data_IF_304795038906
#
_entry.id   IF_304795038906
#
_cell.length_a   1.000
_cell.length_b   1.000
_cell.length_c   1.000
_cell.angle_alpha   90.00
_cell.angle_beta   90.00
_cell.angle_gamma   90.00
#
_symmetry.space_group_name_H-M   'P 1'
#
loop_
_entity.id
_entity.type
_entity.pdbx_description
1 polymer ?
#
# COMPACT_ATOMS: atom_id res chain seq x y z
N UNK A 1 -8.48 7.25 -28.13
CA UNK A 1 -9.34 6.64 -26.95
C UNK A 1 -8.62 7.06 -25.68
N UNK A 2 -9.69 7.70 -24.96
CA UNK A 2 -9.62 8.24 -23.57
C UNK A 2 -9.65 7.54 -22.56
N UNK A 3 -8.68 7.07 -21.98
CA UNK A 3 -8.42 5.86 -20.75
C UNK A 3 -9.74 6.72 -19.82
N UNK A 4 -11.04 6.11 -19.49
CA UNK A 4 -11.73 6.17 -18.75
C UNK A 4 -11.97 6.10 -17.36
N UNK A 5 -10.32 5.51 -16.87
CA UNK A 5 -10.55 5.22 -15.29
C UNK A 5 -9.54 5.68 -14.75
N UNK A 6 -8.65 6.81 -14.69
CA UNK A 6 -7.48 7.55 -13.98
C UNK A 6 -8.61 8.78 -13.35
N UNK A 7 -8.46 8.30 -11.73
CA UNK A 7 -8.84 8.92 -11.06
C UNK A 7 -8.10 10.28 -11.18
N UNK A 8 -8.91 11.54 -10.56
CA UNK A 8 -7.73 12.93 -10.75
C UNK A 8 -6.67 12.77 -9.80
N UNK A 9 -5.33 13.48 -10.60
CA UNK A 9 -4.50 13.45 -9.78
C UNK A 9 -4.46 14.94 -8.89
N UNK A 10 -4.00 14.54 -7.35
CA UNK A 10 -3.94 15.60 -5.86
C UNK A 10 -2.47 16.07 -5.90
N UNK A 11 -2.70 17.61 -5.73
CA UNK A 11 -1.65 18.05 -5.45
C UNK A 11 -1.40 18.57 -3.91
N UNK A 12 -0.59 18.44 -3.34
CA UNK A 12 -0.29 19.35 -1.78
C UNK A 12 0.87 20.80 -2.40
N UNK A 13 -0.14 22.11 -1.93
CA UNK A 13 0.26 23.33 -1.98
C UNK A 13 0.29 23.48 -0.94
N UNK A 14 1.53 23.79 -0.85
CA UNK A 14 2.58 24.80 1.29
C UNK A 14 3.19 25.97 0.50
N UNK A 15 2.36 27.24 0.48
CA UNK A 15 2.87 28.52 0.50
C UNK A 15 2.30 29.19 1.92
N UNK A 16 2.79 30.23 2.21
CA UNK A 16 3.04 31.34 3.53
C UNK A 16 2.01 32.02 2.92
N UNK A 17 1.95 32.67 1.42
CA UNK A 17 0.90 33.72 1.23
C UNK A 17 0.10 32.94 0.24
N UNK A 18 -1.06 34.01 0.73
CA UNK A 18 -2.29 33.47 0.56
C UNK A 18 -3.10 33.67 -0.91
N UNK A 19 -2.54 34.76 -1.48
CA UNK A 19 -2.78 35.40 -2.61
C UNK A 19 -1.77 34.12 -3.37
N UNK A 20 -0.43 34.20 -3.41
CA UNK A 20 0.25 32.80 -4.28
C UNK A 20 -0.61 31.35 -4.36
N UNK A 21 -0.80 30.87 -3.18
CA UNK A 21 -1.07 29.88 -3.04
C UNK A 21 -2.62 30.12 -3.61
N UNK A 22 -3.70 30.84 -3.61
CA UNK A 22 -4.75 30.75 -4.64
C UNK A 22 -4.46 30.74 -5.98
N UNK A 23 -3.81 31.68 -6.30
CA UNK A 23 -3.29 31.62 -7.70
C UNK A 23 -2.81 30.14 -8.15
N UNK A 24 -1.78 29.63 -7.37
CA UNK A 24 -1.48 28.05 -7.58
C UNK A 24 -2.35 27.34 -8.12
N UNK A 25 -3.55 27.31 -6.81
CA UNK A 25 -4.44 26.34 -6.54
C UNK A 25 -5.37 26.50 -8.13
N UNK A 26 -5.76 27.79 -8.36
CA UNK A 26 -6.70 28.09 -9.76
C UNK A 26 -5.60 27.51 -10.90
N UNK A 27 -4.91 27.60 -11.07
CA UNK A 27 -3.77 26.76 -12.02
C UNK A 27 -4.16 25.51 -12.12
N UNK A 28 -3.46 24.67 -10.88
CA UNK A 28 -3.62 23.10 -10.71
C UNK A 28 -4.74 22.97 -11.15
N UNK A 29 -6.01 23.35 -10.50
CA UNK A 29 -7.34 23.03 -10.89
C UNK A 29 -7.73 23.47 -12.56
N UNK A 30 -7.70 24.16 -12.80
CA UNK A 30 -7.47 24.42 -14.67
C UNK A 30 -7.27 22.95 -15.10
N UNK A 31 -6.03 22.47 -14.98
CA UNK A 31 -5.21 21.59 -15.51
C UNK A 31 -5.59 20.18 -15.11
N UNK A 32 -6.40 20.90 -14.13
CA UNK A 32 -7.52 19.17 -13.97
C UNK A 32 -6.78 18.31 -12.46
N UNK A 33 -6.41 18.81 -11.48
CA UNK A 33 -5.83 18.26 -10.42
C UNK A 33 -6.74 18.82 -9.44
N UNK A 34 -6.91 17.52 -8.31
CA UNK A 34 -7.57 18.22 -6.77
C UNK A 34 -6.68 18.64 -5.60
N UNK A 35 -6.57 19.85 -5.37
CA UNK A 35 -6.10 20.44 -4.60
C UNK A 35 -5.96 20.60 -2.84
N UNK A 36 -5.24 20.41 -2.46
CA UNK A 36 -5.44 20.50 -0.91
C UNK A 36 -3.63 21.76 -0.52
N UNK A 37 -4.59 22.62 0.27
CA UNK A 37 -3.67 23.81 0.43
C UNK A 37 -3.05 23.74 2.00
N UNK A 38 -2.01 24.39 2.37
CA UNK A 38 -1.27 24.80 3.80
C UNK A 38 -0.52 25.49 3.43
N UNK A 39 -0.26 26.43 4.81
CA UNK A 39 0.20 27.97 5.35
C UNK A 39 1.55 27.37 5.77
N UNK A 40 1.74 25.85 6.45
CA UNK A 40 2.48 25.26 7.96
C UNK A 40 3.21 24.31 7.23
N UNK A 41 4.70 24.60 6.99
CA UNK A 41 5.57 23.30 6.91
C UNK A 41 5.36 22.14 7.60
N UNK A 42 5.18 22.15 9.11
CA UNK A 42 4.93 21.50 9.52
C UNK A 42 3.60 20.87 9.22
N UNK A 43 2.69 21.27 8.80
CA UNK A 43 1.21 20.45 8.31
C UNK A 43 1.34 19.96 6.83
N UNK A 44 2.58 20.36 6.09
CA UNK A 44 2.49 19.72 4.84
C UNK A 44 2.82 18.78 4.91
N UNK A 45 4.14 18.53 5.78
CA UNK A 45 4.87 17.55 6.27
C UNK A 45 3.95 16.47 6.67
N UNK A 46 2.99 16.67 7.30
CA UNK A 46 1.81 15.39 8.44
C UNK A 46 1.03 15.43 7.19
N UNK A 47 0.88 16.23 6.62
CA UNK A 47 -0.65 16.17 4.92
C UNK A 47 0.39 14.90 4.09
N UNK A 48 1.44 15.54 3.88
CA UNK A 48 2.36 14.18 2.61
C UNK A 48 2.42 13.09 3.15
N UNK A 49 3.00 12.91 4.17
CA UNK A 49 2.20 11.17 4.76
C UNK A 49 1.29 10.69 5.32
N UNK A 50 -0.13 11.40 5.26
CA UNK A 50 -1.36 10.58 5.27
C UNK A 50 -1.82 10.40 3.67
N UNK A 51 -1.84 11.13 3.30
CA UNK A 51 -2.09 11.05 1.72
C UNK A 51 -1.46 10.69 0.52
N UNK A 52 -1.86 10.04 -0.64
CA UNK A 52 -1.22 9.50 -1.83
C UNK A 52 -1.59 11.17 -2.77
N UNK A 53 -0.78 11.72 -2.44
CA UNK A 53 -0.28 12.64 -3.60
C UNK A 53 0.48 12.69 -4.75
N UNK A 54 0.26 13.37 -5.84
CA UNK A 54 0.57 12.81 -7.17
C UNK A 54 1.71 13.93 -7.38
N UNK A 55 2.01 14.80 -6.31
CA UNK A 55 2.95 16.20 -6.77
C UNK A 55 2.75 16.73 -5.62
N UNK A 56 3.62 17.05 -4.79
CA UNK A 56 3.90 18.02 -3.78
C UNK A 56 4.37 20.01 -4.53
N UNK A 57 4.04 20.93 -4.10
CA UNK A 57 4.33 22.42 -4.66
C UNK A 57 4.52 22.84 -3.14
N UNK A 58 5.82 23.32 -2.77
CA UNK A 58 6.67 23.76 -1.58
C UNK A 58 7.00 25.35 -1.76
N UNK A 59 6.34 26.12 -1.54
CA UNK A 59 7.48 27.32 -1.07
C UNK A 59 8.47 27.38 0.03
N UNK A 60 9.72 27.71 -1.11
CA UNK A 60 10.95 28.11 0.02
C UNK A 60 10.50 28.54 1.37
N UNK A 61 9.84 29.75 1.23
CA UNK A 61 9.95 30.42 2.72
C UNK A 61 8.26 30.00 3.30
N UNK A 62 7.93 28.73 3.71
CA UNK A 62 6.71 28.17 4.57
C UNK A 62 7.30 28.96 6.08
N UNK A 63 6.25 28.49 6.68
CA UNK A 63 6.13 29.07 8.53
C UNK A 63 5.91 27.92 8.93
N UNK A 64 7.27 27.97 9.92
CA UNK A 64 7.25 27.19 10.75
C UNK A 64 9.03 26.40 10.18
N UNK A 65 8.72 25.57 9.36
CA UNK A 65 9.73 24.60 8.34
C UNK A 65 9.61 25.16 6.98
N UNK A 66 10.69 25.38 6.61
CA UNK A 66 11.29 25.56 4.69
C UNK A 66 10.69 24.44 3.89
N UNK A 67 10.31 24.74 2.89
CA UNK A 67 10.12 23.84 1.98
C UNK A 67 10.95 23.25 1.06
N UNK A 68 12.54 23.50 1.60
CA UNK A 68 13.48 22.55 1.56
C UNK A 68 13.66 21.76 3.03
N UNK A 69 13.27 21.76 4.20
CA UNK A 69 13.03 21.04 5.44
C UNK A 69 12.35 19.94 5.27
N UNK A 70 11.21 20.23 4.70
CA UNK A 70 9.99 19.39 4.52
C UNK A 70 10.35 18.34 3.21
N UNK A 71 11.17 19.09 2.69
CA UNK A 71 11.54 17.87 1.22
C UNK A 71 12.02 16.93 1.67
N UNK A 72 13.44 17.65 2.15
CA UNK A 72 14.51 16.71 3.13
C UNK A 72 13.42 15.03 4.28
N UNK A 73 12.79 15.72 4.95
CA UNK A 73 12.30 15.22 5.96
C UNK A 73 11.33 14.35 5.25
N UNK A 74 11.08 13.98 4.19
CA UNK A 74 9.67 13.71 3.66
C UNK A 74 10.65 12.22 2.71
N UNK A 75 12.28 13.25 2.07
CA UNK A 75 13.31 11.57 1.43
C UNK A 75 13.74 10.92 2.20
N UNK A 76 13.87 11.76 3.57
CA UNK A 76 14.39 10.44 4.63
C UNK A 76 13.73 9.85 5.09
N UNK A 77 12.19 9.88 4.94
CA UNK A 77 11.19 8.91 5.25
C UNK A 77 11.17 7.78 4.74
N UNK A 78 11.06 6.79 5.04
CA UNK A 78 11.31 5.26 4.08
C UNK A 78 9.70 5.21 3.84
N UNK A 79 8.59 5.75 4.46
CA UNK A 79 6.88 5.53 4.22
C UNK A 79 6.74 6.92 2.97
N UNK A 80 7.38 7.72 2.75
CA UNK A 80 7.21 8.59 1.72
C UNK A 80 7.39 7.58 0.23
N UNK A 81 6.34 7.70 -0.96
CA UNK A 81 6.58 7.44 -2.12
C UNK A 81 7.67 8.43 -2.86
N UNK A 82 8.89 7.79 -2.60
CA UNK A 82 10.33 8.60 -3.45
C UNK A 82 9.90 9.14 -4.56
N UNK A 83 9.32 8.46 -5.69
CA UNK A 83 8.77 8.94 -6.94
C UNK A 83 7.63 9.94 -6.79
N UNK A 84 7.37 10.30 -6.05
CA UNK A 84 6.44 11.78 -6.23
C UNK A 84 6.87 13.14 -6.39
N UNK A 85 6.88 13.81 -6.86
CA UNK A 85 7.81 14.69 -7.20
C UNK A 85 6.99 15.92 -5.89
N UNK A 86 8.38 16.52 -5.98
CA UNK A 86 8.48 17.48 -4.66
C UNK A 86 8.94 18.82 -5.79
N UNK A 87 8.54 20.05 -6.08
CA UNK A 87 8.61 21.30 -6.48
C UNK A 87 8.81 22.44 -5.62
N UNK A 88 9.85 23.17 -5.49
CA UNK A 88 10.15 24.04 -4.85
C UNK A 88 10.51 25.02 -5.45
N UNK A 89 8.73 26.10 -5.14
CA UNK A 89 8.87 27.64 -5.27
C UNK A 89 9.66 28.61 -4.66
N UNK A 90 10.22 29.53 -5.03
CA UNK A 90 10.67 30.84 -4.64
C UNK A 90 10.29 31.90 -5.33
N UNK A 91 9.92 33.06 -4.49
CA UNK A 91 9.48 34.20 -4.62
C UNK A 91 10.48 34.89 -4.62
N UNK A 92 11.25 34.52 -4.40
CA UNK A 92 13.07 35.66 -4.43
C UNK A 92 13.35 35.19 -5.77
N UNK A 93 14.26 36.25 -6.27
CA UNK A 93 15.38 36.00 -7.71
C UNK A 93 15.94 34.25 -7.63
N UNK A 94 15.53 33.70 -8.46
CA UNK A 94 16.61 32.69 -8.89
C UNK A 94 17.79 32.43 -8.49
N UNK A 95 18.73 32.55 -6.97
CA UNK A 95 20.13 31.87 -6.98
C UNK A 95 20.63 31.10 -7.37
N UNK A 96 21.68 30.94 -7.98
CA UNK A 96 22.38 29.07 -7.93
C UNK A 96 22.41 28.98 -6.76
N UNK A 97 22.92 29.43 -5.18
CA UNK A 97 22.37 28.51 -4.57
C UNK A 97 21.49 28.34 -3.71
N UNK A 98 20.18 28.97 -3.88
CA UNK A 98 18.92 28.39 -3.41
C UNK A 98 18.26 27.20 -4.39
N UNK A 99 18.53 27.36 -5.89
CA UNK A 99 18.42 26.19 -6.46
C UNK A 99 19.10 25.00 -5.88
N UNK A 100 20.29 24.86 -5.62
CA UNK A 100 21.10 23.80 -5.15
C UNK A 100 21.00 23.51 -4.14
N UNK A 101 20.62 24.08 -3.20
CA UNK A 101 20.02 23.59 -1.97
C UNK A 101 18.80 22.63 -2.08
N UNK A 102 17.79 22.96 -2.98
CA UNK A 102 16.14 22.25 -2.96
C UNK A 102 16.79 21.31 -3.91
N UNK A 103 17.73 21.08 -4.73
CA UNK A 103 18.20 20.09 -4.89
C UNK A 103 19.08 19.05 -4.57
N UNK A 104 19.60 19.61 -3.39
CA UNK A 104 20.55 18.76 -2.07
C UNK A 104 19.23 18.34 -1.58
N UNK A 105 17.85 18.90 -1.09
CA UNK A 105 17.16 18.39 -0.58
C UNK A 105 16.35 17.34 -1.34
N UNK A 106 16.46 16.88 -2.62
CA UNK A 106 15.62 15.49 -3.12
C UNK A 106 14.74 16.48 -3.88
N UNK A 107 14.60 17.95 -4.29
CA UNK A 107 13.50 18.43 -5.11
C UNK A 107 13.89 17.85 -6.65
N UNK A 108 12.86 17.68 -6.78
CA UNK A 108 12.63 17.39 -8.38
C UNK A 108 12.58 18.29 -9.49
N UNK A 109 12.19 19.75 -9.33
CA UNK A 109 12.05 20.74 -9.87
C UNK A 109 12.48 22.21 -9.04
N UNK A 110 12.78 23.17 -9.22
CA UNK A 110 13.17 24.82 -8.60
C UNK A 110 12.29 25.57 -9.47
N UNK A 111 11.46 26.31 -8.97
CA UNK A 111 10.79 27.38 -9.88
C UNK A 111 10.70 28.29 -9.20
N UNK A 112 10.97 29.82 -10.21
CA UNK A 112 10.87 31.01 -9.53
C UNK A 112 9.50 31.66 -10.22
N UNK A 113 9.01 32.73 -9.14
CA UNK A 113 8.03 33.04 -9.68
C UNK A 113 8.75 34.31 -10.76
N UNK A 114 8.21 35.30 -11.65
CA UNK A 114 6.79 34.71 -12.37
C UNK A 114 6.84 33.14 -13.06
N UNK A 115 5.86 32.19 -12.48
CA UNK A 115 5.87 31.03 -13.29
C UNK A 115 5.84 30.71 -14.16
N UNK A 116 6.48 29.35 -14.88
CA UNK A 116 6.32 29.22 -16.43
C UNK A 116 5.73 28.14 -15.95
N UNK A 117 4.13 28.57 -16.31
CA UNK A 117 2.95 27.82 -15.69
C UNK A 117 2.92 26.24 -16.51
N UNK A 118 3.05 26.34 -18.44
CA UNK A 118 3.02 25.40 -19.40
C UNK A 118 4.30 24.37 -19.14
N UNK A 119 5.66 25.39 -19.35
CA UNK A 119 6.91 24.37 -19.03
C UNK A 119 6.68 23.47 -17.69
N UNK A 120 6.51 24.23 -16.42
CA UNK A 120 5.89 23.07 -14.89
C UNK A 120 4.95 21.73 -15.76
N UNK A 121 3.92 22.05 -16.04
CA UNK A 121 2.90 21.28 -16.55
C UNK A 121 3.40 20.12 -17.08
N UNK A 122 4.35 20.67 -18.23
CA UNK A 122 4.86 19.30 -19.33
C UNK A 122 6.15 18.62 -18.61
N UNK A 123 6.68 19.58 -17.18
CA UNK A 123 7.56 18.55 -16.79
C UNK A 123 6.97 17.81 -15.83
N UNK A 124 5.59 17.96 -15.13
CA UNK A 124 5.25 16.87 -14.21
C UNK A 124 4.52 16.21 -15.22
N UNK A 125 3.98 16.45 -16.47
CA UNK A 125 2.89 15.38 -16.87
C UNK A 125 4.57 13.93 -17.29
N UNK A 126 5.62 14.63 -17.61
CA UNK A 126 6.68 13.43 -17.66
C UNK A 126 7.19 12.71 -16.63
N UNK A 127 6.79 13.56 -15.44
CA UNK A 127 7.35 12.81 -13.71
C UNK A 127 6.15 11.99 -13.63
N UNK A 128 5.07 12.41 -13.77
CA UNK A 128 4.16 11.37 -13.54
C UNK A 128 3.82 10.12 -14.72
N UNK A 129 4.05 10.38 -15.68
CA UNK A 129 4.23 9.15 -16.75
C UNK A 129 5.18 8.15 -16.07
N UNK A 130 6.57 8.70 -15.53
CA UNK A 130 7.29 7.53 -15.25
C UNK A 130 7.33 7.47 -14.30
N UNK A 131 6.74 7.95 -13.13
CA UNK A 131 5.91 7.27 -12.08
C UNK A 131 4.96 6.26 -12.29
N UNK A 132 4.06 5.98 -13.29
CA UNK A 132 3.29 5.26 -13.65
C UNK A 132 3.88 4.11 -14.74
N UNK A 133 4.50 4.43 -15.43
CA UNK A 133 5.28 3.27 -16.04
C UNK A 133 6.22 2.22 -15.05
N UNK A 134 6.84 3.38 -13.88
CA UNK A 134 7.58 2.52 -12.70
C UNK A 134 6.40 1.47 -12.24
N UNK A 135 5.70 2.11 -11.34
CA UNK A 135 4.35 1.26 -10.95
C UNK A 135 3.72 0.10 -11.37
N UNK A 136 3.96 0.59 -13.08
CA UNK A 136 3.43 -0.90 -13.75
C UNK A 136 4.02 -1.64 -14.09
N UNK A 137 5.53 -1.37 -13.90
CA UNK A 137 6.72 -2.46 -14.31
C UNK A 137 6.67 -3.19 -13.17
N UNK A 138 6.61 -2.60 -11.62
CA UNK A 138 6.29 -3.37 -10.41
C UNK A 138 4.97 -4.31 -9.74
N UNK A 139 4.38 -3.86 -10.73
CA UNK A 139 3.18 -4.47 -11.14
C UNK A 139 2.84 -5.82 -11.64
N UNK A 140 3.87 -5.56 -12.79
CA UNK A 140 4.26 -6.93 -13.20
C UNK A 140 5.15 -7.81 -12.73
N UNK A 141 6.30 -7.04 -11.81
CA UNK A 141 6.88 -8.43 -11.04
C UNK A 141 6.36 -9.46 -10.46
N UNK A 142 6.60 -10.14 -10.42
CA UNK A 142 6.86 -11.56 -9.94
C UNK A 142 6.56 -11.59 -8.28
N UNK A 143 7.29 -10.75 -7.54
CA UNK A 143 8.12 -10.39 -6.28
C UNK A 143 7.88 -8.91 -5.85
N UNK A 144 7.70 -8.74 -5.34
CA UNK A 144 7.67 -7.37 -4.43
C UNK A 144 9.64 -7.50 -3.34
N UNK A 145 9.97 -6.68 -4.12
CA UNK A 145 11.55 -6.09 -3.65
C UNK A 145 11.87 -6.33 -2.11
N UNK A 146 11.01 -5.28 -1.75
CA UNK A 146 10.30 -5.16 -0.47
C UNK A 146 10.36 -5.86 0.70
N UNK A 147 9.47 -6.46 0.46
CA UNK A 147 8.75 -8.05 1.38
C UNK A 147 9.64 -9.34 0.94
N UNK A 148 9.95 -9.48 0.11
CA UNK A 148 10.51 -10.50 -0.87
C UNK A 148 9.39 -12.07 -1.02
N UNK A 149 8.31 -11.40 -0.82
CA UNK A 149 6.73 -11.76 -0.94
C UNK A 149 6.44 -12.03 -2.83
N UNK A 150 6.01 -12.94 -3.27
CA UNK A 150 5.04 -12.90 -4.51
C UNK A 150 3.93 -11.87 -4.75
N UNK A 151 3.90 -10.92 -5.64
CA UNK A 151 2.96 -9.66 -5.66
C UNK A 151 1.34 -9.94 -6.35
N UNK A 152 0.60 -9.51 -6.43
CA UNK A 152 -0.86 -10.31 -7.28
C UNK A 152 -0.78 -10.79 -8.34
N UNK A 153 0.29 -10.15 -9.17
CA UNK A 153 0.32 -10.40 -9.91
C UNK A 153 1.22 -12.10 -9.83
N UNK A 154 2.24 -12.15 -9.31
CA UNK A 154 3.04 -13.21 -9.10
C UNK A 154 1.99 -14.41 -8.91
N UNK A 155 1.55 -14.03 -7.72
CA UNK A 155 0.14 -15.15 -7.32
C UNK A 155 -0.69 -15.55 -8.52
N UNK A 156 -0.93 -14.94 -9.11
CA UNK A 156 -1.96 -15.40 -9.70
C UNK A 156 -1.42 -16.24 -11.49
N UNK A 157 0.06 -15.90 -11.27
CA UNK A 157 1.09 -16.84 -12.19
C UNK A 157 0.84 -17.84 -11.70
N UNK A 158 1.28 -18.25 -10.59
CA UNK A 158 1.29 -19.39 -9.93
C UNK A 158 0.54 -19.94 -9.16
N UNK A 159 -0.88 -19.45 -9.47
CA UNK A 159 -2.20 -20.30 -8.78
C UNK A 159 -2.40 -20.68 -10.12
N UNK A 160 -2.34 -20.24 -11.35
CA UNK A 160 -2.80 -21.19 -12.53
C UNK A 160 -1.49 -22.54 -12.54
N UNK A 161 -0.46 -22.55 -12.10
CA UNK A 161 0.00 -23.48 -12.26
C UNK A 161 -0.28 -24.70 -10.98
N UNK A 162 -0.17 -24.41 -9.67
CA UNK A 162 -0.48 -25.08 -8.71
C UNK A 162 -1.85 -25.43 -8.92
N UNK A 163 -2.86 -24.99 -9.85
CA UNK A 163 -4.09 -25.39 -9.88
C UNK A 163 -4.24 -26.56 -10.92
N UNK A 164 -3.26 -26.36 -11.95
CA UNK A 164 -3.35 -27.52 -13.01
C UNK A 164 -2.59 -28.80 -12.53
N UNK A 165 -1.82 -28.57 -11.50
CA UNK A 165 -1.26 -29.47 -10.65
C UNK A 165 -2.16 -30.43 -9.43
N UNK A 166 -2.89 -29.52 -9.05
CA UNK A 166 -4.07 -30.35 -8.25
C UNK A 166 -5.37 -30.79 -8.86
N UNK A 167 -5.60 -30.19 -9.62
CA UNK A 167 -6.23 -31.00 -10.79
C UNK A 167 -6.03 -31.99 -10.94
N UNK A 168 -4.66 -32.44 -11.52
CA UNK A 168 -4.19 -33.52 -11.71
C UNK A 168 -4.15 -34.87 -11.14
N UNK A 169 -3.79 -34.13 -9.52
CA UNK A 169 -3.64 -35.28 -8.91
C UNK A 169 -4.66 -35.11 -7.51
N UNK A 170 -5.85 -34.29 -7.78
CA UNK A 170 -6.76 -34.80 -7.07
C UNK A 170 -6.85 -34.38 -5.65
N UNK A 171 -5.67 -33.48 -5.40
CA UNK A 171 -4.86 -32.88 -3.96
C UNK A 171 -5.89 -31.83 -3.38
N UNK A 172 -6.04 -31.76 -2.17
CA UNK A 172 -6.94 -31.06 -1.21
C UNK A 172 -6.12 -29.82 -0.97
N UNK A 173 -6.91 -28.24 -1.43
CA UNK A 173 -6.00 -27.08 -1.69
C UNK A 173 -7.36 -25.68 -0.71
N UNK A 174 -5.75 -25.31 -0.25
CA UNK A 174 -6.39 -24.36 1.02
C UNK A 174 -6.00 -22.88 0.26
N UNK A 175 -6.33 -21.88 0.34
CA UNK A 175 -5.79 -20.46 0.67
C UNK A 175 -6.60 -19.68 2.12
N UNK A 176 -5.31 -19.19 2.54
CA UNK A 176 -5.37 -19.10 3.60
C UNK A 176 -5.09 -17.30 3.49
N UNK A 177 -5.91 -15.89 3.65
CA UNK A 177 -5.79 -14.76 3.97
C UNK A 177 -5.94 -14.34 5.48
N UNK A 178 -4.90 -13.29 5.57
CA UNK A 178 -4.31 -12.76 7.00
C UNK A 178 -4.29 -11.14 6.48
N UNK A 179 -5.00 -10.52 8.09
CA UNK A 179 -3.97 -9.37 8.74
C UNK A 179 -3.78 -9.16 9.55
N UNK A 180 -3.41 -7.78 9.48
CA UNK A 180 -2.98 -7.59 11.29
C UNK A 180 -3.83 -7.01 11.39
N UNK A 181 -4.70 -7.12 12.99
CA UNK A 181 -5.38 -6.75 13.90
C UNK A 181 -5.01 -5.06 14.24
N UNK A 182 -5.60 -3.80 13.56
CA UNK A 182 -5.25 -2.42 13.87
C UNK A 182 -6.00 -2.35 15.39
N UNK A 183 -5.60 -1.68 16.45
CA UNK A 183 -6.19 -1.49 16.96
C UNK A 183 -7.16 -0.02 16.88
N UNK A 184 -8.75 0.00 16.77
CA UNK A 184 -9.28 1.22 16.27
C UNK A 184 -9.18 2.25 17.22
N UNK A 185 -8.53 2.28 18.24
CA UNK A 185 -7.90 3.27 18.82
C UNK A 185 -6.78 3.81 18.77
N UNK A 186 -5.71 2.88 17.55
CA UNK A 186 -4.66 3.74 17.04
C UNK A 186 -4.86 4.48 16.07
N UNK A 187 -6.30 4.96 15.86
CA UNK A 187 -6.18 6.21 14.58
C UNK A 187 -5.91 7.43 14.61
N UNK A 188 -5.54 7.81 16.29
CA UNK A 188 -5.29 9.17 16.44
C UNK A 188 -3.55 9.12 16.97
N UNK A 189 -3.14 7.85 16.98
CA UNK A 189 -1.64 7.98 17.24
C UNK A 189 -0.97 7.88 16.32
N UNK A 190 -0.24 9.40 15.92
CA UNK A 190 1.05 9.56 14.92
C UNK A 190 2.35 8.26 14.69
N UNK A 191 2.20 7.31 14.39
CA UNK A 191 3.12 6.63 14.87
C UNK A 191 3.98 5.62 13.48
N UNK A 192 4.76 6.40 12.87
CA UNK A 192 5.22 5.62 12.08
C UNK A 192 6.34 4.77 12.29
N UNK A 193 5.71 3.77 13.37
CA UNK A 193 5.96 2.39 13.76
C UNK A 193 5.64 1.36 13.25
N UNK A 194 4.76 1.54 12.55
CA UNK A 194 3.46 0.31 11.55
C UNK A 194 4.01 -0.17 10.69
N UNK A 195 4.96 0.03 9.51
CA UNK A 195 5.63 -0.61 8.68
C UNK A 195 6.62 -1.71 9.11
N UNK A 196 7.28 -0.74 9.70
CA UNK A 196 8.37 -2.24 10.74
C UNK A 196 7.79 -3.09 11.10
N UNK A 197 6.87 -3.09 12.04
CA UNK A 197 5.85 -4.08 12.57
C UNK A 197 5.53 -5.22 11.77
N UNK A 198 4.97 -4.65 10.12
CA UNK A 198 4.87 -5.81 9.46
C UNK A 198 5.88 -6.61 8.56
N UNK A 199 6.85 -5.45 8.43
CA UNK A 199 8.35 -6.01 7.25
C UNK A 199 8.54 -7.69 8.46
N UNK A 200 8.16 -7.86 10.13
CA UNK A 200 8.69 -8.54 11.15
C UNK A 200 7.69 -9.67 10.89
N UNK A 201 6.28 -9.55 10.95
CA UNK A 201 5.69 -10.52 10.24
C UNK A 201 5.88 -11.10 9.12
N UNK A 202 5.92 -10.46 8.14
CA UNK A 202 6.34 -10.97 6.33
C UNK A 202 7.50 -12.22 6.82
N UNK A 203 8.30 -11.38 7.19
CA UNK A 203 9.86 -12.58 7.70
C UNK A 203 9.82 -13.65 8.67
N UNK A 204 8.68 -13.76 9.33
CA UNK A 204 8.11 -14.83 10.01
C UNK A 204 6.93 -16.01 9.36
N UNK A 205 6.03 -15.27 8.31
CA UNK A 205 5.40 -15.93 7.41
C UNK A 205 6.05 -16.75 6.32
N UNK A 206 7.34 -15.94 5.60
CA UNK A 206 8.22 -16.71 4.57
C UNK A 206 9.07 -17.80 5.52
N UNK A 207 9.35 -18.00 6.74
CA UNK A 207 10.26 -18.90 7.56
C UNK A 207 9.21 -19.69 7.68
N UNK A 208 8.20 -19.45 7.89
CA UNK A 208 7.19 -20.46 8.51
C UNK A 208 6.60 -21.50 7.24
N UNK A 209 6.22 -20.44 6.36
CA UNK A 209 5.94 -21.31 5.09
C UNK A 209 6.50 -22.64 4.68
N UNK A 210 6.01 -23.65 4.08
CA UNK A 210 6.29 -24.55 3.07
C UNK A 210 6.64 -24.19 1.71
N UNK A 211 7.52 -24.70 1.65
CA UNK A 211 8.57 -24.52 0.03
C UNK A 211 7.55 -24.80 -1.13
N UNK A 212 6.35 -25.41 -1.14
CA UNK A 212 5.01 -25.37 -1.76
C UNK A 212 4.64 -24.56 -1.80
N UNK A 213 4.46 -23.78 -0.68
CA UNK A 213 3.58 -22.96 -0.91
C UNK A 213 3.87 -21.57 -1.29
N UNK A 214 2.52 -20.67 -1.57
CA UNK A 214 2.99 -19.39 -2.30
C UNK A 214 2.05 -18.64 -1.46
N UNK A 215 3.63 -17.24 -1.11
CA UNK A 215 2.45 -16.70 0.19
C UNK A 215 3.17 -15.26 -0.99
N UNK A 216 2.28 -14.38 -0.87
CA UNK A 216 1.84 -12.80 -1.66
C UNK A 216 1.15 -11.93 -0.64
N UNK A 217 1.65 -11.09 -1.02
CA UNK A 217 1.02 -9.67 -0.24
C UNK A 217 0.14 -9.47 -1.35
N UNK A 218 -0.91 -9.12 -0.76
CA UNK A 218 -2.51 -8.51 -1.44
C UNK A 218 -2.77 -7.76 -1.35
N UNK A 219 -1.94 -6.96 -0.44
CA UNK A 219 -2.83 -5.32 0.31
C UNK A 219 -1.35 -4.99 1.24
N UNK A 220 -1.84 -3.43 1.69
CA UNK A 220 -0.61 -2.58 2.66
C UNK A 220 -0.72 -3.25 3.41
N UNK A 221 -1.86 -4.26 4.04
CA UNK A 221 -1.07 -4.70 5.38
C UNK A 221 -2.37 -6.33 5.43
N UNK A 222 -2.13 -7.01 4.09
CA UNK A 222 -2.66 -7.98 4.05
C UNK A 222 -1.65 -9.39 2.98
N UNK A 223 -1.74 -10.51 3.63
CA UNK A 223 -0.91 -11.63 2.58
C UNK A 223 -2.24 -13.04 2.51
N UNK A 224 -1.28 -13.06 1.50
CA UNK A 224 -2.37 -14.66 1.25
C UNK A 224 -1.28 -15.47 0.84
N UNK A 225 -1.86 -16.87 1.22
CA UNK A 225 -1.10 -17.91 1.20
C UNK A 225 -1.69 -18.73 0.35
N UNK A 226 -1.51 -19.81 -0.72
CA UNK A 226 -1.77 -20.59 -1.58
C UNK A 226 -1.20 -21.90 -1.00
N UNK A 227 -1.62 -23.18 -0.63
CA UNK A 227 -1.42 -24.31 0.32
C UNK A 227 -1.75 -25.27 -0.23
N UNK A 228 -0.83 -25.96 -1.62
CA UNK A 228 -1.47 -27.27 -1.74
C UNK A 228 -1.40 -28.34 -1.00
N UNK A 229 -1.93 -29.30 -1.27
CA UNK A 229 -2.03 -30.40 -0.56
C UNK A 229 -2.54 -30.32 1.22
N UNK A 230 -3.45 -29.20 1.33
CA UNK A 230 -3.63 -28.55 2.29
C UNK A 230 -5.61 -29.25 2.44
N UNK A 231 -5.95 -29.65 3.96
CA UNK A 231 -7.25 -29.47 3.60
C UNK A 231 -7.86 -28.18 4.63
N UNK A 232 -8.86 -28.35 5.23
CA UNK A 232 -9.68 -27.11 6.13
C UNK A 232 -8.80 -26.95 7.35
N UNK A 233 -8.38 -28.44 7.87
CA UNK A 233 -7.86 -28.40 9.42
C UNK A 233 -6.20 -28.06 9.26
N UNK A 234 -5.57 -28.39 7.70
CA UNK A 234 -4.10 -28.17 7.77
C UNK A 234 -4.16 -26.47 7.59
N UNK A 235 -5.31 -25.95 7.26
CA UNK A 235 -5.26 -24.35 7.02
C UNK A 235 -5.30 -23.87 8.32
N UNK A 236 -6.13 -24.60 9.06
CA UNK A 236 -6.09 -24.27 10.89
C UNK A 236 -5.33 -24.37 11.17
N UNK A 237 -4.30 -25.26 11.40
CA UNK A 237 -3.12 -25.70 11.57
C UNK A 237 -1.91 -24.60 10.96
N UNK A 238 -2.34 -24.32 10.03
CA UNK A 238 -1.15 -23.49 9.49
C UNK A 238 -1.61 -21.99 10.07
N UNK A 239 -2.96 -21.40 10.64
CA UNK A 239 -2.76 -20.29 11.17
C UNK A 239 -2.25 -20.05 12.54
N UNK A 240 -2.84 -21.41 13.40
CA UNK A 240 -2.58 -21.64 14.75
C UNK A 240 -0.86 -21.41 14.69
N UNK A 241 -0.26 -21.62 13.75
CA UNK A 241 1.61 -22.20 13.65
C UNK A 241 1.77 -20.96 13.75
N UNK A 242 1.47 -20.23 12.43
CA UNK A 242 1.53 -18.74 12.53
C UNK A 242 1.20 -18.00 13.86
N UNK A 243 0.64 -17.55 14.44
CA UNK A 243 0.15 -17.33 15.49
C UNK A 243 1.19 -17.41 16.71
N UNK A 244 1.46 -18.53 16.73
CA UNK A 244 2.12 -18.57 17.78
C UNK A 244 3.95 -18.74 17.79
N UNK A 245 4.29 -18.25 16.38
CA UNK A 245 5.68 -17.92 16.24
C UNK A 245 5.39 -16.09 16.40
N UNK A 246 4.37 -15.79 16.58
CA UNK A 246 4.16 -14.39 16.14
C UNK A 246 4.31 -14.14 17.91
N UNK A 247 3.55 -14.72 18.34
CA UNK A 247 3.66 -14.80 20.11
C UNK A 247 4.58 -15.02 20.70
N UNK A 248 5.62 -15.79 19.78
CA UNK A 248 7.24 -15.77 20.72
C UNK A 248 8.17 -14.84 20.28
N UNK A 249 7.77 -14.48 18.95
CA UNK A 249 8.64 -13.62 18.59
C UNK A 249 8.38 -11.90 19.72
N UNK A 250 7.26 -11.85 19.94
CA UNK A 250 6.54 -10.62 20.29
C UNK A 250 7.26 -10.53 21.32
N UNK A 251 7.01 -11.87 22.74
CA UNK A 251 8.10 -11.73 23.88
C UNK A 251 9.57 -11.88 23.57
N UNK A 252 10.03 -12.31 23.02
CA UNK A 252 11.42 -12.13 22.95
C UNK A 252 11.82 -10.46 22.25
N UNK A 253 10.78 -9.82 22.27
CA UNK A 253 11.17 -8.19 21.43
C UNK A 253 11.56 -8.04 20.01
N UNK A 254 11.61 -9.22 19.28
CA UNK A 254 11.87 -9.15 18.50
C UNK A 254 10.41 -8.60 17.47
N UNK A 255 9.85 -7.83 17.70
CA UNK A 255 8.50 -7.48 17.28
C UNK A 255 8.30 -6.42 18.79
N UNK A 256 8.17 -5.43 17.87
CA UNK A 256 8.08 -4.02 19.11
C UNK A 256 6.19 -4.01 19.82
N UNK A 257 5.21 -5.07 18.94
CA UNK A 257 4.25 -4.63 19.97
C UNK A 257 3.59 -6.20 19.74
N UNK A 258 2.95 -6.71 20.87
CA UNK A 258 2.44 -8.06 20.64
C UNK A 258 1.02 -7.42 19.53
N UNK A 259 0.49 -8.49 18.20
CA UNK A 259 -0.31 -8.46 17.81
C UNK A 259 -0.90 -9.51 17.52
N UNK A 260 -2.10 -9.59 16.83
CA UNK A 260 -3.25 -10.69 16.26
C UNK A 260 -3.36 -10.71 15.14
N UNK A 261 -3.60 -11.91 14.48
CA UNK A 261 -3.62 -12.22 13.20
C UNK A 261 -5.15 -12.39 13.17
N UNK A 262 -5.85 -11.69 12.08
CA UNK A 262 -7.13 -11.95 11.85
C UNK A 262 -6.55 -13.04 10.53
N UNK A 263 -7.46 -14.03 10.57
CA UNK A 263 -7.62 -14.87 8.87
C UNK A 263 -8.89 -14.93 8.82
N UNK A 264 -8.75 -15.22 7.20
CA UNK A 264 -9.82 -15.71 6.45
C UNK A 264 -9.59 -17.06 5.77
N UNK A 265 -10.04 -18.22 5.70
CA UNK A 265 -9.29 -19.05 4.66
C UNK A 265 -10.88 -20.13 4.32
N UNK A 266 -10.41 -20.26 3.14
CA UNK A 266 -11.34 -21.40 1.98
C UNK A 266 -10.77 -22.27 1.41
N UNK A 267 -11.00 -23.66 1.90
CA UNK A 267 -10.09 -24.71 1.43
C UNK A 267 -11.58 -26.33 0.62
N UNK A 268 -10.88 -26.44 -0.03
CA UNK A 268 -11.16 -27.71 -0.60
C UNK A 268 -11.10 -28.90 -1.07
N UNK A 269 -11.84 -30.55 -0.19
CA UNK A 269 -11.03 -31.67 -0.49
C UNK A 269 -10.20 -31.52 -1.97
N UNK A 270 -10.79 -31.76 -2.80
CA UNK A 270 -10.47 -31.70 -4.47
C UNK A 270 -10.84 -30.81 -4.81
N UNK A 271 -9.91 -29.83 -5.40
CA UNK A 271 -10.40 -29.20 -6.61
C UNK A 271 -11.10 -29.36 -7.96
N UNK A 272 -10.31 -30.58 -8.54
CA UNK A 272 -11.64 -30.90 -9.38
C UNK A 272 -12.93 -31.27 -9.25
N UNK A 273 -12.80 -31.41 -8.25
CA UNK A 273 -14.96 -31.74 -7.78
C UNK A 273 -15.42 -30.44 -7.02
N UNK A 274 -14.30 -29.18 -6.69
CA UNK A 274 -15.20 -28.02 -6.19
C UNK A 274 -15.86 -27.14 -6.63
N UNK A 275 -15.57 -27.27 -8.27
CA UNK A 275 -16.09 -25.94 -9.10
C UNK A 275 -15.61 -24.67 -9.27
N UNK A 276 -14.69 -24.95 -8.84
CA UNK A 276 -13.75 -23.20 -8.23
C UNK A 276 -12.55 -23.38 -8.90
N UNK A 277 -12.19 -22.13 -9.48
CA UNK A 277 -10.42 -22.03 -9.65
C UNK A 277 -9.85 -21.53 -8.20
N UNK A 278 -8.12 -22.07 -8.65
CA UNK A 278 -7.45 -20.83 -7.12
C UNK A 278 -7.82 -19.43 -7.11
N UNK A 279 -7.98 -18.53 -7.92
CA UNK A 279 -8.36 -17.22 -7.54
C UNK A 279 -10.02 -16.77 -7.08
N UNK A 280 -10.93 -17.77 -7.13
CA UNK A 280 -11.50 -17.84 -6.37
C UNK A 280 -11.57 -18.71 -5.05
N UNK A 281 -10.87 -19.21 -5.01
CA UNK A 281 -9.77 -19.75 -3.86
C UNK A 281 -10.07 -18.30 -2.84
N UNK A 282 -8.95 -17.90 -3.38
CA UNK A 282 -8.39 -16.47 -2.72
C UNK A 282 -9.62 -15.33 -2.53
N UNK A 283 -10.33 -15.23 -3.59
CA UNK A 283 -11.49 -14.54 -3.33
C UNK A 283 -12.68 -14.60 -1.45
N UNK A 284 -12.39 -16.08 -2.22
CA UNK A 284 -13.25 -16.45 -0.92
C UNK A 284 -12.59 -16.66 0.48
N UNK A 285 -11.51 -16.44 0.75
CA UNK A 285 -10.47 -16.24 2.08
C UNK A 285 -10.56 -14.91 2.04
N UNK A 286 -10.65 -14.22 1.31
CA UNK A 286 -10.42 -12.97 1.70
C UNK A 286 -11.88 -12.23 2.30
N UNK A 287 -13.24 -12.91 1.22
CA UNK A 287 -14.09 -12.48 1.90
C UNK A 287 -14.29 -12.95 3.58
N UNK A 288 -13.39 -14.16 4.11
CA UNK A 288 -13.83 -14.72 5.02
C UNK A 288 -12.77 -13.66 6.08
N UNK A 289 -12.05 -12.82 5.35
CA UNK A 289 -10.99 -12.56 6.40
C UNK A 289 -11.49 -11.03 7.13
N UNK A 290 -12.51 -10.77 5.63
CA UNK A 290 -13.39 -9.06 6.18
C UNK A 290 -14.73 -9.29 7.32
N UNK A 291 -15.46 -10.62 7.55
CA UNK A 291 -16.03 -11.17 8.19
C UNK A 291 -15.72 -11.26 9.45
N UNK A 292 -14.20 -11.70 9.77
CA UNK A 292 -13.75 -11.74 10.84
C UNK A 292 -14.06 -10.67 12.01
N UNK A 293 -14.56 -10.40 13.23
CA UNK A 293 -14.65 -9.34 14.22
C UNK A 293 -13.44 -8.73 14.24
N UNK A 294 -13.57 -7.27 14.41
CA UNK A 294 -12.20 -6.54 14.98
C UNK A 294 -12.03 -6.50 16.45
N UNK A 295 -13.17 -7.32 17.32
CA UNK A 295 -13.18 -6.69 18.61
C UNK A 295 -12.95 -7.54 19.85
N UNK A 296 -11.82 -8.19 19.32
CA UNK A 296 -10.63 -9.26 19.60
C UNK A 296 -10.89 -10.07 20.95
N UNK A 297 -12.08 -10.57 21.22
CA UNK A 297 -12.75 -11.56 22.20
C UNK A 297 -13.48 -12.61 21.51
N UNK A 298 -13.47 -12.74 20.02
CA UNK A 298 -13.71 -14.16 19.28
C UNK A 298 -12.67 -14.68 18.33
N UNK A 299 -13.05 -15.70 17.46
CA UNK A 299 -12.98 -16.30 17.16
C UNK A 299 -11.89 -15.24 15.75
N UNK A 300 -10.37 -15.59 15.73
CA UNK A 300 -9.49 -14.83 15.40
C UNK A 300 -9.31 -15.76 13.62
N UNK A 301 -10.09 -16.25 13.48
CA UNK A 301 -10.01 -17.33 12.40
C UNK A 301 -11.50 -17.44 11.68
N UNK A 302 -12.00 -17.26 10.37
CA UNK A 302 -13.17 -17.67 9.89
C UNK A 302 -13.04 -18.82 8.71
N UNK A 303 -13.98 -19.81 8.38
CA UNK A 303 -14.20 -20.40 7.13
C UNK A 303 -15.05 -19.61 6.38
N UNK A 304 -14.98 -19.50 4.85
CA UNK A 304 -15.67 -18.88 4.16
C UNK A 304 -16.69 -19.68 3.92
N UNK A 305 -17.13 -21.22 4.57
CA UNK A 305 -18.43 -22.07 4.44
C UNK A 305 -18.61 -21.63 5.65
N UNK A 306 -18.18 -21.19 6.68
CA UNK A 306 -19.08 -20.60 7.80
C UNK A 306 -19.59 -19.34 7.77
N UNK A 307 -19.74 -18.74 6.79
CA UNK A 307 -20.37 -17.29 6.12
C UNK A 307 -21.67 -17.38 6.31
N UNK A 308 -22.54 -16.59 6.86
CA UNK A 308 -23.73 -16.50 6.22
C UNK A 308 -23.95 -15.94 4.61
N UNK A 309 -24.57 -17.19 4.02
CA UNK A 309 -24.94 -16.96 3.15
C UNK A 309 -25.96 -15.86 2.57
N UNK A 310 -24.97 -14.76 1.76
CA UNK A 310 -26.32 -13.66 1.35
C UNK A 310 -26.93 -13.95 0.18
N UNK A 311 -28.09 -14.75 0.00
CA UNK A 311 -28.90 -14.85 -0.78
C UNK A 311 -28.96 -13.64 -1.72
N UNK A 312 -28.09 -14.19 -2.91
CA UNK A 312 -27.85 -13.40 -4.30
C UNK A 312 -29.28 -13.83 -4.63
N UNK A 313 -30.53 -13.24 -5.05
CA UNK A 313 -31.21 -13.55 -5.86
C UNK A 313 -31.04 -13.51 -7.33
N UNK A 314 -31.50 -14.48 -8.16
CA UNK A 314 -30.86 -14.72 -9.15
C UNK A 314 -31.89 -13.47 -10.07
N UNK A 315 -31.05 -12.96 -11.41
CA UNK A 315 -31.43 -12.09 -12.32
C UNK A 315 -32.75 -11.90 -12.93
N UNK A 316 -33.69 -11.31 -12.39
CA UNK A 316 -34.78 -11.37 -13.27
C UNK A 316 -34.85 -10.94 -14.57
#
# INVERSE_FOLDING_TARGET
MTDTNSRKPVALIGCSDEWLCRSLESVFVEKGYDVTRTGSGKQALKLARRAGYDVLMLDEQLHELTGNDVCLALRDDPLFDHATPIVIISSSHSTLPGRLRAYAAGAWEYCHLPLDVDGLFLKLGTFLRARQELAATQAMSLMDPASGLYTPYGLNQLAEQLEARALRNHEPFACVAFSRETDFESRDRNDGDDSDSFSDVVHIVREQGRKSDVIAKTGASQIAILAPDTDAAGARLLVARLQRELDAASKNAMIARPFRLRAGYCAVEDLSAANIDVNGLVQRARSALDHVPADGHRETIVSFDDLPLSRTAPPS
#
